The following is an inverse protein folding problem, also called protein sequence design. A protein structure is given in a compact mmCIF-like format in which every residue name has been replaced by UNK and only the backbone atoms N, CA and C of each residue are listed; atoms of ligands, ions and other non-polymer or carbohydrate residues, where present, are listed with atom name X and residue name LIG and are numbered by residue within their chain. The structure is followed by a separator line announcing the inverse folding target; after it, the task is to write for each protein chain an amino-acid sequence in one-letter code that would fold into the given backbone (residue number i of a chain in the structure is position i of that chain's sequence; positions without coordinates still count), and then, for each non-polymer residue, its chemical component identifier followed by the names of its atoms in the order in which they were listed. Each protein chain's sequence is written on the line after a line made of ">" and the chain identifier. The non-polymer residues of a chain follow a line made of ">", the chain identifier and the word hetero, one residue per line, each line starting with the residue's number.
data_IF_403635183483
#
_entry.id   IF_403635183483
#
_cell.length_a   1.000
_cell.length_b   1.000
_cell.length_c   1.000
_cell.angle_alpha   90.00
_cell.angle_beta   90.00
_cell.angle_gamma   90.00
#
_symmetry.space_group_name_H-M   'P 1'
#
loop_
_entity.id
_entity.type
_entity.pdbx_description
1 polymer ?
#
# COMPACT_ATOMS: atom_id res chain seq x y z
N UNK A 1 5.87 35.51 -30.04
CA UNK A 1 6.63 34.76 -29.58
C UNK A 1 7.33 34.00 -27.98
N UNK A 2 6.55 33.21 -27.43
CA UNK A 2 5.66 31.97 -27.80
C UNK A 2 4.54 32.41 -26.27
N UNK A 3 3.54 32.38 -26.97
CA UNK A 3 2.00 31.72 -26.30
C UNK A 3 2.13 30.23 -26.16
N UNK A 4 2.82 30.14 -24.78
CA UNK A 4 2.39 28.73 -24.10
C UNK A 4 1.13 28.22 -23.65
N UNK A 5 -0.05 27.97 -25.02
CA UNK A 5 -0.66 27.38 -24.70
C UNK A 5 -1.01 26.38 -23.37
N UNK A 6 -2.05 27.15 -22.63
CA UNK A 6 -2.39 25.85 -21.40
C UNK A 6 -2.38 24.47 -21.88
N UNK A 7 -2.13 23.88 -21.51
CA UNK A 7 -1.81 22.70 -21.92
C UNK A 7 -3.13 21.91 -21.01
N UNK A 8 -4.32 21.94 -22.47
CA UNK A 8 -5.47 20.72 -22.32
C UNK A 8 -5.13 19.49 -21.96
N UNK A 9 -4.17 18.96 -21.05
CA UNK A 9 -3.87 17.83 -20.67
C UNK A 9 -3.95 16.83 -21.81
N UNK A 10 -2.80 15.79 -22.29
CA UNK A 10 -3.07 14.81 -23.55
C UNK A 10 -3.92 13.84 -22.91
N UNK A 11 -4.07 13.83 -21.69
CA UNK A 11 -4.67 12.68 -20.72
C UNK A 11 -3.44 11.72 -19.84
N UNK A 12 -4.14 11.60 -18.78
CA UNK A 12 -3.15 10.46 -17.55
C UNK A 12 -2.92 9.22 -18.64
N UNK A 13 -3.68 8.74 -19.47
CA UNK A 13 -3.42 7.26 -20.52
C UNK A 13 -2.07 7.66 -21.42
N UNK A 14 -2.34 8.72 -21.66
CA UNK A 14 -1.19 8.63 -22.90
C UNK A 14 0.60 9.33 -22.08
N UNK A 15 -0.06 9.87 -20.78
CA UNK A 15 1.13 10.86 -20.34
C UNK A 15 1.67 9.92 -18.77
N UNK A 16 1.60 8.90 -18.74
CA UNK A 16 1.31 7.70 -17.30
C UNK A 16 2.77 7.68 -16.92
N UNK A 17 3.23 7.67 -17.83
CA UNK A 17 5.19 7.74 -17.81
C UNK A 17 5.59 8.73 -17.27
N UNK A 18 5.45 9.63 -17.76
CA UNK A 18 5.42 11.13 -16.64
C UNK A 18 5.36 11.06 -15.74
N UNK A 19 3.57 11.27 -16.00
CA UNK A 19 2.94 11.41 -14.19
C UNK A 19 3.65 10.36 -13.39
N UNK A 20 4.40 9.28 -13.53
CA UNK A 20 4.57 8.32 -12.36
C UNK A 20 6.09 8.59 -13.00
N UNK A 21 6.76 9.61 -13.21
CA UNK A 21 7.85 10.22 -12.67
C UNK A 21 9.04 10.07 -13.40
N UNK A 22 8.80 9.44 -14.58
CA UNK A 22 9.92 9.43 -15.83
C UNK A 22 11.31 10.55 -15.36
N UNK A 23 10.42 11.32 -15.88
CA UNK A 23 11.47 12.96 -15.54
C UNK A 23 11.85 13.45 -14.43
N UNK A 24 11.44 12.90 -13.09
CA UNK A 24 11.56 13.53 -11.89
C UNK A 24 10.33 14.43 -11.63
N UNK A 25 9.20 14.18 -12.30
CA UNK A 25 7.52 15.53 -12.54
C UNK A 25 8.83 16.62 -13.13
N UNK A 26 9.59 17.32 -13.74
CA UNK A 26 10.11 18.31 -14.02
C UNK A 26 9.15 19.05 -14.60
N UNK A 27 8.70 20.31 -14.01
CA UNK A 27 7.71 21.12 -14.82
C UNK A 27 6.62 20.90 -14.31
N UNK A 28 6.30 20.13 -13.57
CA UNK A 28 4.77 18.99 -13.35
C UNK A 28 4.30 19.38 -12.00
N UNK A 29 5.28 20.35 -11.33
CA UNK A 29 4.98 20.23 -9.60
C UNK A 29 4.68 21.78 -9.18
N UNK A 30 5.34 22.74 -10.24
CA UNK A 30 4.68 24.16 -10.17
C UNK A 30 4.68 24.72 -11.24
N UNK A 31 3.58 25.67 -11.42
CA UNK A 31 1.98 25.49 -11.16
C UNK A 31 1.86 23.84 -10.82
N UNK A 32 1.18 22.96 -10.03
CA UNK A 32 0.74 21.39 -10.03
C UNK A 32 0.10 21.35 -12.03
N UNK A 33 0.33 20.38 -12.25
CA UNK A 33 -0.47 20.37 -13.14
C UNK A 33 -1.17 19.01 -12.73
N UNK A 34 -2.33 19.54 -13.88
CA UNK A 34 -3.86 19.06 -13.60
C UNK A 34 -4.05 17.34 -13.50
N UNK A 35 -3.44 16.88 -14.40
CA UNK A 35 -3.53 15.19 -14.55
C UNK A 35 -2.56 14.90 -13.11
N UNK A 36 -1.32 15.26 -12.73
CA UNK A 36 -0.40 15.11 -11.76
C UNK A 36 -1.15 15.35 -10.57
N UNK A 37 -1.66 16.31 -10.35
CA UNK A 37 -2.85 16.87 -9.10
C UNK A 37 -4.15 15.48 -8.82
N UNK A 38 -5.02 15.20 -10.22
CA UNK A 38 -5.43 13.77 -10.13
C UNK A 38 -4.93 12.68 -9.78
N UNK A 39 -3.98 12.05 -10.39
CA UNK A 39 -3.05 10.84 -10.43
C UNK A 39 -2.39 11.21 -8.35
N UNK A 40 -2.12 11.63 -8.39
CA UNK A 40 -1.71 11.81 -6.99
C UNK A 40 -2.52 11.69 -5.86
N UNK A 41 -3.60 12.37 -6.18
CA UNK A 41 -5.04 12.33 -5.35
C UNK A 41 -5.48 10.57 -5.62
N UNK A 42 -5.62 10.07 -6.30
CA UNK A 42 -5.78 8.83 -7.07
C UNK A 42 -5.02 7.77 -6.01
N UNK A 43 -3.69 8.01 -5.60
CA UNK A 43 -2.65 7.47 -5.16
C UNK A 43 -3.00 7.15 -3.54
N UNK A 44 -2.93 8.92 -3.31
CA UNK A 44 -3.64 8.96 -1.57
C UNK A 44 -4.99 8.79 -1.22
N UNK A 45 -6.07 8.03 -2.02
CA UNK A 45 -6.99 7.35 -2.02
C UNK A 45 -6.96 5.80 -1.81
N UNK A 46 -5.80 5.45 -2.83
CA UNK A 46 -5.55 4.12 -2.68
C UNK A 46 -4.84 3.90 -1.42
N UNK A 47 -3.75 4.72 -0.92
CA UNK A 47 -3.53 4.61 0.73
C UNK A 47 -4.51 5.00 1.76
N UNK A 48 -5.43 5.77 1.73
CA UNK A 48 -6.98 6.41 2.25
C UNK A 48 -7.67 5.04 2.70
N UNK A 49 -7.79 4.47 1.95
CA UNK A 49 -8.74 3.04 1.57
C UNK A 49 -8.44 2.18 2.59
N UNK A 50 -6.93 2.33 2.91
CA UNK A 50 -6.43 1.05 3.96
C UNK A 50 -6.77 1.71 5.49
N UNK A 51 -7.14 2.78 5.75
CA UNK A 51 -7.77 3.32 7.21
C UNK A 51 -8.75 2.97 7.21
N UNK A 52 -9.63 3.13 5.84
CA UNK A 52 -10.81 3.43 5.95
C UNK A 52 -11.40 1.69 6.36
N UNK A 53 -11.00 0.65 5.54
CA UNK A 53 -11.40 -0.73 5.91
C UNK A 53 -10.32 -1.44 7.10
N UNK A 54 -9.79 -0.43 7.99
CA UNK A 54 -9.05 -1.01 9.56
C UNK A 54 -9.97 -0.95 10.24
N UNK A 55 -9.65 -2.48 11.11
CA UNK A 55 -10.70 -2.14 12.50
C UNK A 55 -9.98 -2.44 13.49
N UNK A 56 -9.76 -1.14 13.96
CA UNK A 56 -8.83 -0.29 15.38
C UNK A 56 -9.82 -0.74 15.81
N UNK A 57 -10.66 -1.48 16.15
CA UNK A 57 -11.95 -1.55 17.68
C UNK A 57 -11.05 -2.92 18.65
N UNK A 58 -10.58 -2.64 19.13
CA UNK A 58 -9.20 -3.90 20.36
C UNK A 58 -10.74 -4.28 21.17
N UNK A 59 -11.48 -4.12 21.16
CA UNK A 59 -12.60 -4.89 21.99
C UNK A 59 -13.49 -6.11 20.94
N UNK A 60 -13.23 -5.79 19.93
CA UNK A 60 -13.93 -6.55 18.25
C UNK A 60 -12.87 -7.74 18.43
N UNK A 61 -13.13 -8.98 18.62
CA UNK A 61 -12.16 -10.59 18.02
C UNK A 61 -11.41 -10.26 17.04
N UNK A 62 -12.40 -9.14 16.10
CA UNK A 62 -11.46 -9.14 14.51
C UNK A 62 -10.25 -7.74 14.59
N UNK A 63 -10.27 -7.24 16.31
CA UNK A 63 -9.20 -5.96 16.00
C UNK A 63 -8.26 -6.08 15.44
N UNK A 64 -7.47 -5.26 14.33
CA UNK A 64 -6.16 -5.79 13.43
C UNK A 64 -6.92 -6.53 12.39
N UNK A 65 -8.01 -6.33 11.65
CA UNK A 65 -8.05 -7.02 10.43
C UNK A 65 -8.57 -6.23 9.80
N UNK A 66 -9.16 -6.48 8.47
CA UNK A 66 -10.17 -5.61 7.79
C UNK A 66 -10.97 -6.03 7.94
N UNK A 67 -12.09 -4.79 8.00
CA UNK A 67 -13.76 -5.20 7.66
C UNK A 67 -14.27 -5.46 6.68
N UNK A 68 -13.52 -5.46 5.46
CA UNK A 68 -14.16 -5.81 4.29
C UNK A 68 -13.02 -7.17 3.66
N UNK A 69 -13.99 -7.48 3.39
CA UNK A 69 -13.82 -8.97 2.08
C UNK A 69 -12.82 -8.24 0.95
N UNK A 70 -11.92 -8.72 0.04
CA UNK A 70 -11.70 -8.58 -1.16
C UNK A 70 -12.14 -8.30 -2.37
N UNK A 71 -13.31 -8.77 -2.47
CA UNK A 71 -14.67 -8.87 -3.28
C UNK A 71 -15.39 -7.78 -2.53
N UNK A 72 -15.29 -6.21 -3.57
CA UNK A 72 -15.90 -4.98 -3.58
C UNK A 72 -15.48 -4.31 -2.77
N UNK A 73 -14.10 -4.68 -2.39
CA UNK A 73 -13.68 -3.54 -1.42
C UNK A 73 -13.44 -2.58 -1.89
N UNK A 74 -13.09 -1.82 -3.12
CA UNK A 74 -13.21 -0.54 -3.32
C UNK A 74 -14.28 0.53 -3.44
N UNK A 75 -15.67 -0.51 -3.66
CA UNK A 75 -16.66 -0.17 -3.50
C UNK A 75 -17.17 0.14 -2.14
N UNK A 76 -16.86 -0.16 -0.91
CA UNK A 76 -17.43 -0.41 0.29
C UNK A 76 -16.39 0.54 0.71
N UNK A 77 -15.06 0.86 0.71
CA UNK A 77 -14.49 2.00 1.15
C UNK A 77 -14.47 3.16 0.26
N UNK A 78 -15.99 3.27 -0.44
CA UNK A 78 -16.24 4.26 -1.45
C UNK A 78 -15.53 5.16 -2.64
N UNK A 79 -14.54 4.35 -3.32
CA UNK A 79 -13.42 4.73 -4.47
C UNK A 79 -13.90 4.32 -5.59
N UNK A 80 -15.73 3.00 -5.76
CA UNK A 80 -16.02 3.31 -6.87
C UNK A 80 -16.57 4.11 -7.87
N UNK A 81 -17.78 4.59 -6.81
CA UNK A 81 -18.75 5.94 -7.57
C UNK A 81 -17.76 6.82 -7.85
N UNK A 82 -17.88 7.52 -9.64
CA UNK A 82 -17.09 8.68 -10.00
C UNK A 82 -15.55 8.82 -10.24
N UNK A 83 -15.36 7.37 -9.87
CA UNK A 83 -14.11 7.02 -10.26
C UNK A 83 -14.02 6.72 -11.38
N UNK A 84 -12.53 7.37 -12.03
CA UNK A 84 -12.54 6.26 -14.22
C UNK A 84 -11.60 5.05 -13.73
N UNK A 85 -10.62 5.34 -12.52
CA UNK A 85 -9.54 4.18 -12.36
C UNK A 85 -10.27 2.94 -11.72
N UNK A 86 -10.22 2.57 -12.68
CA UNK A 86 -11.15 0.90 -11.72
C UNK A 86 -9.79 -0.63 -12.08
N UNK A 87 -10.13 -0.95 -10.58
CA UNK A 87 -9.20 -1.84 -10.23
C UNK A 87 -10.04 -2.69 -9.38
N UNK A 88 -9.12 -4.25 -9.29
CA UNK A 88 -9.58 -4.92 -8.78
C UNK A 88 -8.28 -5.49 -7.56
N UNK A 89 -9.01 -5.92 -6.12
CA UNK A 89 -8.57 -6.01 -5.03
C UNK A 89 -8.37 -7.79 -5.42
N UNK A 90 -6.72 -7.86 -5.32
CA UNK A 90 -6.51 -9.32 -5.68
C UNK A 90 -5.84 -9.92 -4.78
N UNK A 91 -5.22 -9.38 -3.24
CA UNK A 91 -4.58 -9.67 -2.43
C UNK A 91 -4.63 -9.36 -1.51
N UNK A 92 -4.74 -9.57 -0.13
CA UNK A 92 -4.76 -8.88 0.82
C UNK A 92 -3.25 -9.19 1.87
N UNK A 93 -2.58 -8.12 2.33
CA UNK A 93 -1.17 -8.18 2.85
C UNK A 93 -1.25 -8.39 4.71
N UNK A 94 -0.54 -9.00 5.01
CA UNK A 94 -0.70 -9.53 6.34
C UNK A 94 1.02 -9.28 6.83
N UNK A 95 1.01 -8.88 8.09
CA UNK A 95 2.33 -8.27 8.40
C UNK A 95 2.45 -8.28 10.41
N UNK A 96 3.45 -9.35 10.73
CA UNK A 96 3.78 -9.25 12.39
C UNK A 96 5.11 -8.55 12.30
N UNK A 97 5.10 -8.07 13.82
CA UNK A 97 6.73 -7.59 14.00
C UNK A 97 7.18 -8.59 14.77
N UNK A 98 8.91 -8.85 14.81
CA UNK A 98 9.38 -9.59 15.76
C UNK A 98 10.50 -8.80 16.95
N UNK A 99 9.55 -7.13 16.41
CA UNK A 99 10.56 -6.56 17.71
C UNK A 99 8.90 -6.10 18.68
N UNK A 100 9.10 -5.80 19.95
CA UNK A 100 7.90 -4.42 20.51
C UNK A 100 7.70 -3.49 19.52
N UNK A 101 6.82 -3.20 19.32
CA UNK A 101 6.38 -1.92 18.71
C UNK A 101 4.88 -1.19 19.49
N UNK A 102 4.79 0.19 19.51
CA UNK A 102 3.59 0.73 20.08
C UNK A 102 2.49 0.40 19.04
N UNK A 103 1.40 0.22 19.88
CA UNK A 103 0.41 -0.10 19.28
C UNK A 103 -0.78 0.35 18.26
N UNK A 104 -0.15 1.55 17.99
CA UNK A 104 -0.31 2.22 16.78
C UNK A 104 -0.18 1.66 15.14
N UNK A 105 1.16 0.49 15.41
CA UNK A 105 1.40 -0.36 14.21
C UNK A 105 0.82 -1.52 14.21
N UNK A 106 0.72 -2.40 15.35
CA UNK A 106 -0.19 -3.59 15.38
C UNK A 106 -0.95 -3.65 16.34
N UNK A 107 -2.04 -3.42 16.17
CA UNK A 107 -3.41 -3.29 16.71
C UNK A 107 -3.87 -5.19 17.62
N UNK A 108 -3.66 -5.21 18.81
CA UNK A 108 -3.96 -6.38 19.43
C UNK A 108 -5.37 -6.38 19.94
N UNK A 109 -6.05 -7.56 19.87
CA UNK A 109 -7.57 -7.33 20.36
C UNK A 109 -7.61 -8.10 21.96
N UNK A 110 -8.27 -7.61 22.70
CA UNK A 110 -8.25 -7.33 23.82
C UNK A 110 -9.22 -9.20 24.27
N UNK A 111 -9.81 -9.28 23.00
CA UNK A 111 -10.93 -10.87 23.12
C UNK A 111 -9.64 -11.93 23.27
N UNK A 112 -10.39 -12.60 24.24
CA UNK A 112 -10.03 -13.74 24.42
C UNK A 112 -9.89 -14.92 22.83
N UNK A 113 -10.99 -14.38 21.92
CA UNK A 113 -11.10 -15.29 20.60
C UNK A 113 -10.30 -14.10 19.71
N UNK A 114 -9.33 -13.41 20.33
CA UNK A 114 -8.61 -12.46 19.18
C UNK A 114 -8.53 -13.67 17.76
N UNK A 115 -8.87 -13.23 16.55
CA UNK A 115 -8.51 -13.91 15.20
C UNK A 115 -6.85 -14.50 14.55
N UNK A 116 -6.37 -13.13 15.29
CA UNK A 116 -4.90 -13.30 15.37
C UNK A 116 -4.72 -12.54 16.48
N UNK A 117 -3.03 -12.95 16.96
CA UNK A 117 -2.56 -12.78 18.42
C UNK A 117 -1.16 -11.39 17.77
N UNK A 118 -0.65 -11.46 17.10
CA UNK A 118 0.74 -10.93 16.57
C UNK A 118 0.78 -10.10 15.40
N UNK A 119 -0.49 -10.51 14.31
CA UNK A 119 -0.29 -10.31 13.70
C UNK A 119 -1.67 -9.20 13.23
N UNK A 120 -1.94 -8.01 11.99
CA UNK A 120 -2.83 -7.02 11.33
C UNK A 120 -2.50 -7.48 9.86
N UNK A 121 -3.78 -7.08 9.34
CA UNK A 121 -3.89 -6.39 7.86
C UNK A 121 -3.31 -5.82 7.29
N UNK A 122 -2.40 -5.20 6.74
CA UNK A 122 -1.21 -4.10 6.45
C UNK A 122 -1.82 -3.74 5.36
N UNK A 123 -2.48 -4.30 4.54
CA UNK A 123 -3.15 -3.65 2.95
C UNK A 123 -3.27 -4.20 2.19
N UNK A 124 -3.15 -3.97 0.66
CA UNK A 124 -3.53 -4.76 -0.59
C UNK A 124 -2.84 -4.63 -1.83
N UNK A 125 -3.14 -5.34 -2.70
CA UNK A 125 -2.81 -5.64 -3.74
C UNK A 125 -3.75 -5.26 -4.74
N UNK A 126 -3.59 -4.95 -5.43
CA UNK A 126 -4.55 -4.54 -6.37
C UNK A 126 -4.41 -3.94 -8.16
N UNK A 127 -5.07 -4.44 -9.12
CA UNK A 127 -4.76 -4.69 -10.37
C UNK A 127 -6.15 -4.32 -11.15
N UNK A 128 -5.48 -3.14 -11.86
CA UNK A 128 -6.40 -2.57 -13.08
C UNK A 128 -7.11 -3.34 -13.53
N UNK A 129 -8.52 -3.13 -13.91
CA UNK A 129 -9.25 -3.83 -14.49
C UNK A 129 -8.80 -3.43 -16.07
N UNK A 130 -9.91 -3.79 -16.77
CA UNK A 130 -10.01 -3.68 -18.66
C UNK A 130 -10.13 -1.49 -19.11
N UNK A 131 -11.11 -1.52 -17.68
CA UNK A 131 -11.57 -0.52 -17.78
C UNK A 131 -10.79 0.57 -17.18
N UNK A 132 -10.01 0.08 -16.30
CA UNK A 132 -8.58 1.10 -15.68
C UNK A 132 -7.73 0.95 -16.82
N UNK A 133 -7.14 -0.01 -16.96
CA UNK A 133 -6.20 -0.02 -18.06
C UNK A 133 -6.53 1.02 -19.12
N UNK A 134 -7.44 1.47 -19.56
CA UNK A 134 -7.97 2.35 -20.70
C UNK A 134 -8.40 3.83 -20.00
N UNK A 135 -8.39 3.86 -19.06
CA UNK A 135 -8.15 5.34 -18.42
C UNK A 135 -6.69 5.54 -17.68
N UNK A 136 -6.01 4.84 -17.63
CA UNK A 136 -4.55 4.84 -16.79
C UNK A 136 -3.38 4.22 -17.91
N UNK A 137 -3.58 4.07 -19.32
CA UNK A 137 -2.66 4.18 -20.59
C UNK A 137 -2.10 2.89 -19.91
N UNK A 138 -1.93 2.09 -18.89
CA UNK A 138 -1.47 0.18 -18.80
C UNK A 138 -1.91 -0.50 -17.67
N UNK A 139 -1.56 -1.68 -17.50
CA UNK A 139 -2.15 -2.78 -16.63
C UNK A 139 -1.14 -1.86 -15.44
N UNK A 140 -1.91 -1.04 -14.73
CA UNK A 140 -1.31 -0.73 -13.18
C UNK A 140 -1.35 -1.56 -11.92
N UNK A 141 -0.31 -1.71 -11.48
CA UNK A 141 -0.48 -2.94 -10.14
C UNK A 141 -0.36 -2.07 -9.07
N UNK A 142 -0.88 -1.89 -8.21
CA UNK A 142 -0.56 -0.89 -7.02
C UNK A 142 -0.56 -2.23 -5.84
N UNK A 143 0.07 -1.48 -4.98
CA UNK A 143 0.36 -1.81 -3.60
C UNK A 143 0.20 -1.03 -2.68
N UNK A 144 -0.98 -0.76 -2.26
CA UNK A 144 -1.34 0.24 -1.00
C UNK A 144 -1.34 -0.37 0.45
N UNK A 145 -0.44 0.24 1.35
CA UNK A 145 0.33 -0.36 2.46
C UNK A 145 -0.69 0.54 3.45
N UNK A 146 -1.23 -0.05 4.14
CA UNK A 146 -1.56 0.39 5.62
C UNK A 146 -0.82 1.32 6.23
N UNK A 147 -1.02 2.78 6.58
CA UNK A 147 -0.20 3.78 7.88
C UNK A 147 -0.22 3.16 9.24
N UNK A 148 0.24 4.60 10.24
CA UNK A 148 -0.40 4.11 11.33
C UNK A 148 -1.30 5.43 11.87
N UNK A 149 -2.21 4.86 12.85
CA UNK A 149 -3.33 5.62 13.44
C UNK A 149 -2.05 6.65 14.04
N UNK A 150 -2.63 7.99 13.74
CA UNK A 150 -1.78 9.11 14.22
C UNK A 150 -2.00 9.14 16.10
N UNK A 151 -1.77 8.43 16.54
CA UNK A 151 -1.83 9.00 18.47
C UNK A 151 -0.24 10.01 17.90
N UNK A 152 -0.75 11.30 18.71
CA UNK A 152 0.62 11.99 19.00
C UNK A 152 1.49 11.29 20.32
N UNK A 153 1.36 10.31 21.11
CA UNK A 153 1.70 9.48 22.22
C UNK A 153 3.08 8.63 20.95
N UNK A 154 2.74 7.81 19.63
CA UNK A 154 3.70 7.45 19.10
C UNK A 154 5.05 7.53 18.52
N UNK A 155 5.01 8.98 18.60
CA UNK A 155 6.47 9.83 17.85
C UNK A 155 7.22 9.95 19.16
N UNK A 156 6.88 9.85 20.44
CA UNK A 156 7.60 9.77 21.60
C UNK A 156 8.09 8.16 22.26
N UNK A 157 6.96 7.20 21.27
CA UNK A 157 7.84 6.21 21.67
C UNK A 157 9.00 5.32 20.60
N UNK A 158 8.90 6.50 19.87
CA UNK A 158 9.92 5.77 18.54
C UNK A 158 11.20 5.84 18.73
N UNK A 159 11.82 4.55 19.21
CA UNK A 159 13.25 4.62 19.27
C UNK A 159 13.97 4.11 17.71
N UNK A 160 14.80 5.70 17.34
CA UNK A 160 15.13 5.32 16.01
C UNK A 160 15.95 4.38 15.72
N UNK A 161 16.17 3.03 16.01
CA UNK A 161 17.28 2.63 15.94
C UNK A 161 17.25 1.70 14.71
N UNK A 162 18.68 2.27 13.71
CA UNK A 162 19.00 1.98 12.71
C UNK A 162 19.67 0.44 12.46
N UNK A 163 19.17 -0.55 11.75
CA UNK A 163 19.56 -1.78 11.82
C UNK A 163 20.54 -2.35 9.96
N UNK A 164 21.30 -3.10 9.83
CA UNK A 164 21.03 -3.32 8.45
C UNK A 164 20.16 -4.39 8.02
N UNK A 165 19.91 -4.15 6.55
CA UNK A 165 19.04 -5.06 6.31
C UNK A 165 19.20 -5.85 4.81
N UNK A 166 20.36 -7.03 5.19
CA UNK A 166 20.81 -7.72 4.09
C UNK A 166 19.29 -8.34 3.34
N UNK A 167 18.34 -8.99 4.16
CA UNK A 167 17.68 -9.96 3.47
C UNK A 167 17.05 -8.71 2.22
N UNK A 168 17.14 -7.70 2.77
CA UNK A 168 16.21 -6.09 1.30
C UNK A 168 17.43 -5.87 0.31
N UNK A 169 18.80 -5.97 1.06
CA UNK A 169 19.73 -5.20 -0.23
C UNK A 169 20.74 -6.29 -0.33
N UNK A 170 21.23 -7.61 0.15
CA UNK A 170 21.74 -8.39 0.09
C UNK A 170 22.93 -8.47 1.24
N UNK A 171 23.91 -9.51 1.47
CA UNK A 171 24.80 -9.53 2.20
C UNK A 171 25.66 -8.59 2.15
N UNK A 172 26.36 -7.99 2.93
CA UNK A 172 27.78 -6.94 3.00
C UNK A 172 27.17 -5.59 2.31
N UNK A 173 25.80 -5.34 2.18
CA UNK A 173 25.50 -4.04 2.18
C UNK A 173 25.95 -2.94 3.34
N UNK A 174 26.27 -1.81 3.13
CA UNK A 174 26.06 -0.70 4.37
C UNK A 174 25.02 -0.01 4.50
N UNK A 175 24.02 -0.31 3.44
CA UNK A 175 21.98 0.27 3.96
C UNK A 175 21.71 0.10 5.70
N UNK A 176 21.35 0.90 5.96
CA UNK A 176 20.56 1.08 7.03
C UNK A 176 19.66 1.23 7.14
N UNK A 177 18.66 0.61 8.21
CA UNK A 177 17.13 0.94 7.85
C UNK A 177 16.29 1.02 9.14
N UNK A 178 15.31 1.91 9.37
CA UNK A 178 14.77 1.71 10.68
C UNK A 178 14.15 0.35 11.29
N UNK A 179 14.24 -0.02 12.48
CA UNK A 179 14.20 -1.26 12.83
C UNK A 179 12.71 -1.71 12.82
N UNK A 180 12.02 -0.75 13.41
CA UNK A 180 10.73 -1.41 13.35
C UNK A 180 9.92 -1.46 12.06
N UNK A 181 10.33 -0.65 10.98
CA UNK A 181 9.91 -0.70 9.71
C UNK A 181 10.62 -2.21 8.70
N UNK A 182 11.89 -2.18 8.91
CA UNK A 182 12.56 -3.38 8.49
C UNK A 182 11.87 -4.56 9.48
N UNK A 183 11.42 -4.48 11.08
CA UNK A 183 10.66 -6.15 11.48
C UNK A 183 9.53 -6.06 10.83
N UNK A 184 8.05 -5.37 10.54
CA UNK A 184 7.07 -5.09 10.08
C UNK A 184 7.33 -5.84 8.62
N UNK A 185 8.28 -4.74 7.54
CA UNK A 185 8.35 -6.13 6.07
C UNK A 185 8.87 -7.27 6.26
N UNK A 186 9.67 -8.30 7.16
CA UNK A 186 10.57 -9.29 6.95
C UNK A 186 10.12 -9.91 7.89
N UNK A 187 9.32 -9.66 8.74
CA UNK A 187 9.11 -10.96 9.96
C UNK A 187 8.08 -11.75 9.61
N UNK A 188 8.05 -13.36 9.71
CA UNK A 188 6.73 -13.53 9.92
C UNK A 188 6.72 -14.98 10.87
N UNK A 189 5.32 -15.15 10.85
CA UNK A 189 4.98 -16.40 12.12
C UNK A 189 4.26 -17.66 11.51
N UNK A 190 5.48 -18.22 11.49
CA UNK A 190 5.01 -19.98 11.14
C UNK A 190 3.43 -20.93 11.32
N UNK A 191 3.14 -20.05 12.56
CA UNK A 191 1.84 -20.79 13.48
C UNK A 191 0.69 -19.99 12.86
N UNK A 192 0.49 -18.62 12.50
CA UNK A 192 0.09 -17.68 11.97
C UNK A 192 -1.01 -18.14 10.58
N UNK A 193 -2.15 -18.86 10.23
CA UNK A 193 -2.41 -18.98 8.94
C UNK A 193 -2.28 -17.44 8.11
N UNK A 194 -1.64 -16.39 8.45
CA UNK A 194 -1.88 -15.14 7.50
C UNK A 194 -1.18 -15.41 6.73
N UNK A 195 0.26 -15.22 7.74
CA UNK A 195 1.39 -14.49 7.37
C UNK A 195 2.74 -15.55 7.94
N UNK A 196 2.73 -16.21 7.26
CA UNK A 196 3.38 -17.68 7.30
C UNK A 196 5.11 -17.44 6.21
N UNK A 197 4.58 -16.53 5.64
CA UNK A 197 5.64 -15.55 5.02
C UNK A 197 5.30 -14.26 5.20
N UNK A 198 6.47 -13.11 5.62
CA UNK A 198 6.51 -11.81 5.06
C UNK A 198 5.43 -11.49 4.80
N UNK A 199 5.38 -9.50 5.23
CA UNK A 199 4.56 -8.80 3.76
C UNK A 199 5.38 -8.39 2.46
N UNK A 200 6.72 -8.51 2.76
CA UNK A 200 7.93 -8.40 1.52
C UNK A 200 7.87 -9.68 0.62
N UNK A 201 7.66 -11.05 0.93
CA UNK A 201 7.10 -12.00 0.41
C UNK A 201 6.03 -12.22 -0.59
N UNK A 202 5.13 -11.95 0.73
CA UNK A 202 3.71 -11.93 0.12
C UNK A 202 3.35 -10.92 -1.02
N UNK A 203 4.13 -9.64 -1.05
CA UNK A 203 3.81 -8.68 -2.00
C UNK A 203 4.79 -9.20 -3.35
N UNK A 204 6.14 -9.69 -3.06
CA UNK A 204 6.98 -10.33 -4.21
C UNK A 204 6.14 -11.38 -5.04
N UNK A 205 5.68 -12.44 -4.80
CA UNK A 205 4.63 -13.51 -4.89
C UNK A 205 4.21 -13.40 -5.44
N UNK A 206 3.01 -12.31 -5.37
CA UNK A 206 1.93 -11.94 -5.93
C UNK A 206 2.21 -10.41 -7.01
N UNK A 207 2.87 -9.90 -6.59
CA UNK A 207 3.09 -8.98 -7.98
C UNK A 207 4.21 -9.68 -9.29
N UNK A 208 5.32 -10.33 -8.94
CA UNK A 208 5.92 -11.41 -9.83
C UNK A 208 4.80 -12.41 -10.47
N UNK A 209 3.46 -12.95 -10.37
CA UNK A 209 2.72 -13.90 -10.68
C UNK A 209 1.95 -12.70 -11.24
N UNK A 210 1.26 -11.42 -10.94
CA UNK A 210 0.95 -10.85 -11.92
C UNK A 210 1.29 -10.02 -13.18
N UNK A 211 2.66 -10.07 -13.40
CA UNK A 211 3.87 -9.83 -14.27
C UNK A 211 3.48 -11.04 -15.15
N UNK A 212 3.78 -12.14 -14.67
CA UNK A 212 3.61 -13.65 -15.80
C UNK A 212 2.37 -13.67 -16.03
N UNK A 213 1.45 -13.57 -15.42
CA UNK A 213 -0.13 -13.70 -16.42
C UNK A 213 -0.40 -12.58 -17.29
N UNK A 214 0.46 -11.69 -17.15
CA UNK A 214 0.04 -10.47 -18.04
C UNK A 214 0.95 -10.98 -19.79
N UNK A 215 1.94 -11.74 -19.43
CA UNK A 215 2.81 -12.22 -20.70
C UNK A 215 2.04 -13.52 -21.28
N UNK A 216 1.26 -14.12 -20.78
CA UNK A 216 0.60 -14.90 -21.38
C UNK A 216 -0.40 -14.39 -22.09
N UNK A 217 -0.95 -13.77 -22.15
CA UNK A 217 -2.21 -12.84 -22.74
C UNK A 217 -1.58 -11.98 -23.91
#
# INVERSE_FOLDING_TARGET
>A
MDGKSTNGGEGIAKRWKQLSGEDNWKGLLDPLDLDLRRYIIHCGEMAQATYDAFNTQKKSKYGGSSMYGRSGFLGKVGLENGNPFKYEVTKFLYATSAVNLPEGFIVKSLSREAWCKESNWMGYVAVATEEGVAALGRRDIVVAWRGTKQSLEWVNDLDFLLVSAPEVFGEGSEVKVHQGWYSIYTSDDAKSPYNTTSARHQVMNRASNTVLDQKKN
#
